data_IF_439113172671
#
_entry.id   IF_439113172671
#
_cell.length_a   1.000
_cell.length_b   1.000
_cell.length_c   1.000
_cell.angle_alpha   90.00
_cell.angle_beta   90.00
_cell.angle_gamma   90.00
#
_symmetry.space_group_name_H-M   'P 1'
#
loop_
_entity.id
_entity.type
_entity.pdbx_description
1 polymer ?
#
# COMPACT_ATOMS: atom_id res chain seq x y z
N UNK A 1 13.78 -19.98 -0.77
CA UNK A 1 12.68 -18.13 -0.65
C UNK A 1 11.62 -19.07 -0.14
N UNK A 2 10.86 -18.33 0.86
CA UNK A 2 9.57 -18.71 1.77
C UNK A 2 8.57 -18.10 0.98
N UNK A 3 7.96 -18.22 0.01
CA UNK A 3 6.65 -17.44 -0.38
C UNK A 3 5.25 -18.26 0.40
N UNK A 4 4.98 -17.28 1.02
CA UNK A 4 3.64 -17.99 1.60
C UNK A 4 3.61 -18.11 3.48
N UNK A 5 4.48 -17.90 3.67
CA UNK A 5 4.56 -17.83 5.46
C UNK A 5 3.71 -16.41 5.75
N UNK A 6 2.33 -16.94 6.23
CA UNK A 6 1.39 -16.17 7.10
C UNK A 6 1.69 -15.90 8.16
N UNK A 7 2.08 -14.00 8.26
CA UNK A 7 2.35 -13.45 9.46
C UNK A 7 1.25 -13.07 10.30
N UNK A 8 1.09 -13.45 11.69
CA UNK A 8 0.14 -12.99 12.46
C UNK A 8 0.42 -11.34 12.31
N UNK A 9 -1.10 -11.24 12.38
CA UNK A 9 -1.96 -9.77 12.21
C UNK A 9 -1.32 -9.47 13.87
N UNK A 10 -0.32 -8.39 13.48
CA UNK A 10 0.36 -7.94 15.11
C UNK A 10 -1.42 -6.88 15.92
N UNK A 11 -1.87 -6.19 15.04
CA UNK A 11 -3.09 -4.93 15.35
C UNK A 11 -4.34 -5.83 15.94
N UNK A 12 -3.69 -6.53 17.25
CA UNK A 12 -5.17 -7.41 17.85
C UNK A 12 -4.86 -6.76 18.89
N UNK A 13 -6.18 -6.40 19.70
CA UNK A 13 -5.71 -6.96 21.45
C UNK A 13 -6.90 -7.66 21.85
N UNK A 14 -6.98 -8.33 23.12
CA UNK A 14 -8.15 -9.32 23.54
C UNK A 14 -8.27 -10.54 22.54
N UNK A 15 -7.80 -10.85 21.29
CA UNK A 15 -8.41 -11.52 20.70
C UNK A 15 -8.79 -11.17 19.35
N UNK A 16 -9.04 -10.06 19.40
CA UNK A 16 -9.92 -8.63 18.41
C UNK A 16 -9.25 -8.35 17.78
N UNK A 17 -9.56 -8.06 16.26
CA UNK A 17 -8.73 -7.29 15.35
C UNK A 17 -8.68 -5.62 15.42
N UNK A 18 -7.59 -4.99 15.72
CA UNK A 18 -8.12 -3.54 15.91
C UNK A 18 -8.26 -2.79 14.81
N UNK A 19 -9.48 -1.67 15.12
CA UNK A 19 -9.57 -0.92 13.86
C UNK A 19 -9.86 0.55 13.91
N UNK A 20 -9.27 1.48 13.41
CA UNK A 20 -9.26 3.19 13.56
C UNK A 20 -10.24 4.00 12.90
N UNK A 21 -11.19 4.87 13.32
CA UNK A 21 -11.15 6.09 12.20
C UNK A 21 -10.69 7.27 13.21
N UNK A 22 -10.51 8.13 12.03
CA UNK A 22 -9.81 9.78 12.27
C UNK A 22 -10.71 10.25 11.69
N UNK A 23 -11.32 11.53 11.99
CA UNK A 23 -11.99 12.76 11.29
C UNK A 23 -12.15 14.27 11.71
N UNK A 24 -10.73 14.16 12.45
CA UNK A 24 -10.25 15.58 12.88
C UNK A 24 -9.54 15.71 11.48
N UNK A 25 -9.65 16.88 10.39
CA UNK A 25 -8.78 17.52 9.56
C UNK A 25 -8.21 18.59 9.63
N UNK A 26 -6.91 18.18 9.36
CA UNK A 26 -5.52 19.47 9.17
C UNK A 26 -4.82 18.71 8.15
N UNK A 27 -4.48 18.15 8.29
CA UNK A 27 -3.54 17.44 7.15
C UNK A 27 -4.00 15.97 7.06
N UNK A 28 -3.80 15.22 5.70
CA UNK A 28 -3.92 13.95 5.23
C UNK A 28 -2.90 12.94 6.12
N UNK A 29 -1.99 13.25 6.00
CA UNK A 29 -0.34 12.76 6.42
C UNK A 29 -0.11 12.57 8.41
N UNK A 30 -0.87 13.61 8.59
CA UNK A 30 -1.23 13.47 9.93
C UNK A 30 -2.25 12.49 10.63
N UNK A 31 -3.10 12.20 9.87
CA UNK A 31 -4.51 11.74 9.47
C UNK A 31 -4.34 10.28 9.54
N UNK A 32 -3.08 9.97 9.01
CA UNK A 32 -2.77 8.35 8.32
C UNK A 32 -1.82 8.50 9.58
N UNK A 33 -0.81 8.64 10.33
CA UNK A 33 -0.28 8.31 11.42
C UNK A 33 -0.92 8.24 12.80
N UNK A 34 -1.87 9.59 13.15
CA UNK A 34 -3.00 9.36 13.79
C UNK A 34 -3.71 7.73 14.04
N UNK A 35 -4.15 7.96 12.76
CA UNK A 35 -5.22 6.48 12.84
C UNK A 35 -3.98 5.33 12.90
N UNK A 36 -3.03 4.63 12.48
CA UNK A 36 -1.94 4.21 13.02
C UNK A 36 -1.92 3.86 13.74
N UNK A 37 -1.74 4.97 14.00
CA UNK A 37 -0.83 5.14 15.89
C UNK A 37 -2.09 4.64 16.99
N UNK A 38 -3.64 4.41 16.69
CA UNK A 38 -3.87 4.41 17.59
C UNK A 38 -4.13 2.94 17.45
N UNK A 39 -3.91 2.15 16.54
CA UNK A 39 -4.29 0.45 16.78
C UNK A 39 -3.02 -0.32 17.20
N UNK A 40 -1.67 1.05 17.51
CA UNK A 40 -0.49 0.26 17.93
C UNK A 40 0.82 0.87 16.86
N UNK A 41 0.94 1.50 15.89
CA UNK A 41 2.25 2.15 15.28
C UNK A 41 2.54 1.14 14.07
N UNK A 42 3.13 1.64 13.61
CA UNK A 42 3.91 1.62 11.83
C UNK A 42 4.90 0.25 12.44
N UNK A 43 5.61 0.68 13.31
CA UNK A 43 6.84 -0.20 14.30
C UNK A 43 6.31 -1.69 14.47
N UNK A 44 5.32 -2.09 14.75
CA UNK A 44 4.46 -3.02 14.65
C UNK A 44 5.35 -4.16 13.27
N UNK A 45 5.24 -3.50 12.27
CA UNK A 45 5.23 -4.32 11.27
C UNK A 45 6.67 -3.48 9.95
N UNK A 46 6.83 -2.75 10.61
CA UNK A 46 8.17 -2.01 9.96
C UNK A 46 9.05 -2.26 10.42
N UNK A 47 10.20 -2.65 10.02
CA UNK A 47 11.77 -2.78 10.35
C UNK A 47 12.52 -1.92 9.41
N UNK A 48 14.06 -1.75 10.56
CA UNK A 48 14.50 -1.06 9.98
C UNK A 48 15.37 -1.44 8.76
N UNK A 49 15.60 -1.16 7.55
CA UNK A 49 15.72 -1.54 6.27
C UNK A 49 14.75 -2.73 5.43
N UNK A 50 13.38 -2.18 6.13
CA UNK A 50 12.82 -3.85 5.26
C UNK A 50 12.15 -2.85 3.83
N UNK A 51 12.07 -3.91 2.81
CA UNK A 51 11.62 -3.69 1.86
C UNK A 51 10.12 -3.86 1.33
N UNK A 52 9.20 -2.99 1.36
CA UNK A 52 7.74 -2.46 1.20
C UNK A 52 7.37 -2.72 0.19
N UNK A 53 6.14 -3.59 -0.42
CA UNK A 53 5.41 -3.50 -1.66
C UNK A 53 3.92 -2.36 -0.85
N UNK A 54 3.70 -1.73 -1.52
CA UNK A 54 2.64 -1.12 -0.84
C UNK A 54 1.61 -0.72 -2.33
N UNK A 55 0.64 -1.66 -2.43
CA UNK A 55 -0.60 -2.12 -3.42
C UNK A 55 -1.86 -0.95 -3.08
N UNK A 56 -1.53 0.13 -3.41
CA UNK A 56 -2.79 0.92 -3.85
C UNK A 56 -4.04 -0.13 -4.68
N UNK A 57 -5.62 1.24 -4.91
CA UNK A 57 -6.10 0.51 -5.74
C UNK A 57 -6.48 1.64 -6.64
N UNK A 58 -5.90 1.21 -8.13
CA UNK A 58 -6.40 2.03 -9.07
C UNK A 58 -6.95 0.88 -10.56
N UNK A 59 -7.96 0.23 -9.83
CA UNK A 59 -8.77 -0.44 -11.49
C UNK A 59 -9.27 0.54 -12.73
N UNK A 60 -9.24 1.77 -12.71
CA UNK A 60 -9.46 2.75 -13.41
C UNK A 60 -8.82 3.73 -13.48
N UNK A 61 -8.79 4.88 -13.95
CA UNK A 61 -8.33 6.39 -13.80
C UNK A 61 -9.45 7.11 -13.69
N UNK A 62 -10.81 6.73 -12.58
CA UNK A 62 -11.75 7.62 -12.24
C UNK A 62 -11.34 8.22 -10.97
N UNK A 63 -11.74 9.18 -10.57
CA UNK A 63 -11.13 9.72 -9.25
C UNK A 63 -12.03 9.16 -7.88
N UNK A 64 -11.49 9.13 -6.86
CA UNK A 64 -11.82 8.75 -5.34
C UNK A 64 -13.17 9.01 -5.20
N UNK A 65 -14.20 7.89 -5.22
CA UNK A 65 -13.65 6.48 -4.33
C UNK A 65 -13.12 5.42 -5.50
N UNK A 66 -13.45 5.80 -6.79
CA UNK A 66 -13.14 4.63 -7.37
C UNK A 66 -11.77 3.70 -7.43
N UNK A 67 -10.45 5.18 -7.41
CA UNK A 67 -9.31 4.97 -7.49
C UNK A 67 -8.73 5.62 -6.28
N UNK A 68 -7.77 4.87 -5.45
CA UNK A 68 -6.92 5.81 -4.54
C UNK A 68 -6.29 7.11 -4.77
N UNK A 69 -6.73 7.86 -3.55
CA UNK A 69 -5.90 9.69 -3.72
C UNK A 69 -4.52 9.42 -3.84
N UNK A 70 -4.06 9.95 -5.19
CA UNK A 70 -2.64 10.12 -4.99
C UNK A 70 -1.62 10.84 -3.98
N UNK A 71 -2.34 11.55 -3.48
CA UNK A 71 -1.54 12.42 -1.79
C UNK A 71 -1.88 11.70 -1.18
N UNK A 72 -2.99 10.70 -0.60
CA UNK A 72 -3.37 9.54 -0.04
C UNK A 72 -1.84 8.64 0.30
N UNK A 73 -1.80 8.08 -0.77
CA UNK A 73 -0.74 7.33 -1.41
C UNK A 73 0.75 7.93 -0.87
N UNK A 74 0.78 8.72 -1.61
CA UNK A 74 2.68 9.89 -1.48
C UNK A 74 2.52 10.19 0.38
N UNK A 75 1.54 10.12 1.22
CA UNK A 75 1.70 10.42 2.25
C UNK A 75 1.76 8.92 3.40
N UNK A 76 1.30 7.91 2.82
CA UNK A 76 1.60 6.08 3.07
C UNK A 76 3.21 6.35 2.75
N UNK A 77 3.61 6.43 1.58
CA UNK A 77 5.14 6.61 1.33
C UNK A 77 5.77 6.81 1.98
N UNK A 78 5.81 8.38 2.49
CA UNK A 78 6.65 8.94 3.22
C UNK A 78 6.61 8.19 4.71
N UNK A 79 5.63 8.08 5.17
CA UNK A 79 5.58 7.85 6.33
C UNK A 79 6.18 6.39 6.49
N UNK A 80 6.03 5.34 5.45
CA UNK A 80 6.88 4.05 5.48
C UNK A 80 8.46 4.27 5.92
N UNK A 81 8.99 5.09 4.80
CA UNK A 81 10.22 5.80 4.96
C UNK A 81 10.85 6.29 6.20
N UNK A 82 9.82 7.25 6.51
CA UNK A 82 9.80 7.97 8.13
C UNK A 82 10.41 6.72 9.40
N UNK A 83 9.13 5.51 8.99
CA UNK A 83 9.22 4.70 10.30
C UNK A 83 10.40 3.41 9.67
N UNK A 84 11.05 3.65 9.02
CA UNK A 84 12.78 2.95 8.31
C UNK A 84 12.33 2.13 7.42
N UNK A 85 11.60 2.14 6.65
CA UNK A 85 11.49 1.08 5.52
C UNK A 85 12.60 1.64 4.40
N UNK A 86 13.70 0.83 4.05
CA UNK A 86 14.61 0.90 3.15
C UNK A 86 14.76 1.15 1.49
N UNK A 87 13.35 0.44 1.27
CA UNK A 87 12.82 0.49 -0.07
C UNK A 87 11.12 0.38 0.17
N UNK A 88 10.18 1.21 -0.43
CA UNK A 88 9.11 1.03 -0.84
C UNK A 88 9.08 0.94 -2.44
N UNK A 89 7.96 0.17 -2.71
CA UNK A 89 8.00 -0.77 -4.02
C UNK A 89 6.07 -0.14 -4.58
N UNK A 90 5.89 1.32 -5.16
CA UNK A 90 4.90 0.72 -5.17
C UNK A 90 3.94 -0.21 -6.45
N UNK A 91 3.47 -1.64 -5.90
CA UNK A 91 3.44 -2.53 -7.57
C UNK A 91 1.42 -2.17 -7.70
N UNK A 92 1.44 -2.22 -8.93
CA UNK A 92 -0.41 -2.39 -9.29
C UNK A 92 -0.58 -3.03 -10.12
N UNK A 93 -1.60 -3.08 -10.92
CA UNK A 93 -2.48 -3.95 -11.64
C UNK A 93 -3.77 -3.11 -11.79
N UNK A 94 -4.49 -2.69 -13.16
CA UNK A 94 -5.63 -2.25 -13.13
C UNK A 94 -6.72 -3.36 -14.07
N UNK A 95 -7.84 -2.37 -14.31
CA UNK A 95 -9.03 -4.02 -14.99
C UNK A 95 -8.17 -4.30 -16.15
N UNK A 96 -8.48 -5.52 -16.52
CA UNK A 96 -7.82 -6.08 -17.88
C UNK A 96 -7.84 -5.66 -19.36
N UNK A 97 -8.67 -4.46 -19.33
CA UNK A 97 -9.41 -3.63 -20.73
C UNK A 97 -8.06 -2.42 -20.46
N UNK A 98 -7.20 -2.38 -19.30
CA UNK A 98 -6.55 -0.95 -19.27
C UNK A 98 -5.25 -0.99 -19.66
N UNK A 99 -4.60 -0.24 -19.91
CA UNK A 99 -2.82 -0.71 -19.11
C UNK A 99 -2.82 0.25 -17.93
N UNK A 100 -2.03 -0.90 -16.98
CA UNK A 100 -1.66 0.43 -15.86
C UNK A 100 -1.03 1.44 -15.38
N UNK A 101 0.01 1.21 -16.68
CA UNK A 101 1.35 2.52 -16.74
C UNK A 101 0.15 3.87 -17.22
N UNK A 102 -0.66 3.12 -18.15
CA UNK A 102 -1.54 4.74 -18.29
C UNK A 102 -2.48 5.03 -17.44
N UNK A 103 -3.05 4.41 -16.83
CA UNK A 103 -3.84 4.57 -15.85
C UNK A 103 -3.00 5.67 -14.13
N UNK A 104 -2.26 5.14 -13.73
CA UNK A 104 -1.07 5.87 -13.35
C UNK A 104 -0.80 7.20 -13.98
N UNK A 105 -0.23 7.07 -14.62
CA UNK A 105 -0.16 8.28 -15.83
C UNK A 105 -0.93 9.52 -15.32
N UNK A 106 -2.32 8.87 -16.04
CA UNK A 106 -3.79 10.06 -15.90
C UNK A 106 -3.95 10.32 -14.59
N UNK A 107 -3.63 9.85 -13.72
CA UNK A 107 -4.64 9.69 -12.13
C UNK A 107 -3.02 10.54 -11.34
N UNK A 108 -1.87 11.06 -11.95
CA UNK A 108 -0.72 11.60 -11.73
C UNK A 108 0.18 10.16 -10.78
N UNK A 109 -0.51 9.50 -10.33
CA UNK A 109 0.37 8.47 -9.27
C UNK A 109 2.04 8.42 -10.06
N UNK A 110 1.92 8.16 -10.95
CA UNK A 110 3.71 7.97 -10.97
C UNK A 110 4.60 9.59 -10.82
N UNK A 111 4.23 10.31 -10.62
CA UNK A 111 4.70 11.44 -10.17
C UNK A 111 4.81 11.43 -8.58
N UNK A 112 3.84 11.19 -8.29
CA UNK A 112 3.94 11.06 -6.74
C UNK A 112 4.53 9.86 -5.83
N UNK A 113 4.74 8.77 -6.38
CA UNK A 113 5.56 8.02 -6.09
C UNK A 113 6.74 8.70 -6.36
N UNK A 114 7.43 8.78 -7.75
CA UNK A 114 8.61 9.45 -7.72
C UNK A 114 9.08 10.53 -6.98
N UNK A 115 8.14 11.56 -6.68
CA UNK A 115 8.25 12.50 -5.55
C UNK A 115 8.67 11.97 -4.23
N UNK A 116 8.26 10.86 -3.56
CA UNK A 116 8.34 10.34 -2.74
C UNK A 116 9.29 9.44 -2.61
N UNK A 117 10.00 8.95 -3.27
CA UNK A 117 10.67 8.42 -3.39
C UNK A 117 10.47 7.09 -4.00
N UNK A 118 9.93 6.64 -4.25
CA UNK A 118 9.56 5.00 -4.47
C UNK A 118 9.09 4.62 -5.41
N UNK A 119 9.95 3.18 -5.75
CA UNK A 119 9.50 2.77 -7.48
C UNK A 119 8.39 2.13 -7.58
N UNK A 120 8.44 1.66 -8.91
CA UNK A 120 6.90 1.39 -9.67
C UNK A 120 7.41 0.10 -10.25
N UNK A 121 6.23 -0.85 -9.84
CA UNK A 121 6.13 -2.36 -10.12
C UNK A 121 4.58 -2.03 -11.13
N UNK A 122 4.41 -2.30 -12.57
CA UNK A 122 3.63 -2.42 -12.95
C UNK A 122 3.13 -3.90 -13.52
N UNK A 123 2.54 -4.97 -12.90
CA UNK A 123 1.97 -6.35 -12.38
C UNK A 123 1.57 -6.43 -14.06
N UNK A 124 0.86 -6.00 -14.56
CA UNK A 124 0.89 -6.38 -16.28
C UNK A 124 1.38 -6.30 -17.10
N UNK A 125 2.61 -6.01 -16.93
CA UNK A 125 3.96 -5.57 -18.00
C UNK A 125 4.67 -6.86 -17.61
N UNK A 126 4.49 -7.76 -16.18
CA UNK A 126 5.09 -8.75 -15.72
C UNK A 126 4.49 -10.40 -16.32
N UNK A 127 5.47 -10.80 -15.75
CA UNK A 127 5.01 -12.31 -15.61
C UNK A 127 3.95 -13.56 -14.77
N UNK A 128 2.94 -13.60 -14.71
CA UNK A 128 2.01 -14.45 -14.28
C UNK A 128 3.02 -15.44 -13.75
N UNK A 129 2.98 -15.88 -11.70
CA UNK A 129 3.68 -16.91 -11.52
C UNK A 129 2.91 -17.58 -10.75
N UNK A 130 2.35 -18.86 -10.85
CA UNK A 130 1.32 -19.75 -10.04
C UNK A 130 2.37 -19.83 -9.10
N UNK A 131 2.11 -19.73 -7.96
CA UNK A 131 1.99 -19.54 -6.69
C UNK A 131 1.30 -20.58 -6.03
N UNK A 132 1.33 -21.56 -4.68
CA UNK A 132 0.46 -22.18 -3.95
C UNK A 132 -0.02 -21.16 -2.43
N UNK A 133 -1.02 -21.18 -2.44
CA UNK A 133 -1.19 -20.20 -1.14
C UNK A 133 -1.91 -21.17 -0.10
N UNK A 134 -1.68 -22.62 -0.38
CA UNK A 134 -2.29 -23.41 1.20
C UNK A 134 -3.43 -23.88 0.89
N UNK A 135 -4.91 -22.90 -0.02
CA UNK A 135 -5.83 -23.04 0.03
C UNK A 135 -6.39 -24.04 -0.76
N UNK A 136 -7.55 -24.48 -0.22
CA UNK A 136 -8.05 -25.82 -1.49
C UNK A 136 -9.08 -24.74 -2.37
N UNK A 137 -9.11 -24.60 -3.20
CA UNK A 137 -10.15 -23.68 -3.61
C UNK A 137 -11.45 -25.05 -3.92
N UNK A 138 -12.61 -24.72 -3.42
CA UNK A 138 -13.93 -25.32 -3.20
C UNK A 138 -14.86 -25.41 -3.90
#
# INVERSE_FOLDING_TARGET
MAIGKFKINPYVKDGKVLVSKVSDATNVKENILKAVNLIGGFNKVIERGDEVLLKPNFNTADPPPASSDPEFVKAVIELLFEHGAGKVVVGESSMFSLHTRNVLKETGMISKAEEAGAELVFFDEGKWVKVSTGGKYL
#
